data_IF_795012235718
#
_entry.id   IF_795012235718
#
_cell.length_a   1.000
_cell.length_b   1.000
_cell.length_c   1.000
_cell.angle_alpha   90.00
_cell.angle_beta   90.00
_cell.angle_gamma   90.00
#
_symmetry.space_group_name_H-M   'P 1'
#
loop_
_entity.id
_entity.type
_entity.pdbx_description
1 polymer ?
#
# COMPACT_ATOMS: atom_id res chain seq x y z
N UNK A 1 17.94 -22.07 -11.21
CA UNK A 1 19.08 -22.97 -10.70
C UNK A 1 18.69 -21.71 -9.32
N UNK A 2 18.99 -22.61 -7.79
CA UNK A 2 19.15 -21.60 -6.59
C UNK A 2 19.78 -20.30 -6.53
N UNK A 3 19.80 -19.24 -6.08
CA UNK A 3 20.13 -18.47 -5.92
C UNK A 3 21.08 -17.57 -4.40
N UNK A 4 21.94 -17.59 -4.43
CA UNK A 4 22.63 -17.33 -2.87
C UNK A 4 23.17 -16.00 -2.72
N UNK A 5 22.94 -15.50 -1.51
CA UNK A 5 23.03 -13.84 -1.89
C UNK A 5 24.18 -13.91 -0.24
N UNK A 6 25.15 -13.69 -0.90
CA UNK A 6 26.40 -13.53 0.08
C UNK A 6 26.52 -12.31 0.73
N UNK A 7 26.89 -12.42 2.09
CA UNK A 7 27.74 -11.28 3.05
C UNK A 7 27.22 -9.73 2.84
N UNK A 8 25.79 -10.22 3.46
CA UNK A 8 25.02 -8.75 3.41
C UNK A 8 24.67 -8.36 4.71
N UNK A 9 24.43 -7.13 4.99
CA UNK A 9 23.72 -6.25 5.85
C UNK A 9 22.52 -7.09 5.49
N UNK A 10 21.63 -7.45 6.47
CA UNK A 10 20.43 -8.28 6.37
C UNK A 10 19.55 -7.16 7.43
N UNK A 11 17.93 -6.96 6.45
CA UNK A 11 17.20 -6.36 7.37
C UNK A 11 16.20 -7.05 6.96
N UNK A 12 16.08 -7.53 8.25
CA UNK A 12 14.81 -9.06 7.73
C UNK A 12 13.21 -9.01 7.81
N UNK A 13 12.86 -7.82 8.30
CA UNK A 13 11.47 -7.05 8.07
C UNK A 13 10.87 -6.61 9.78
N UNK A 14 11.98 -7.23 10.52
CA UNK A 14 11.69 -6.45 12.07
C UNK A 14 13.21 -6.04 12.76
N UNK A 15 14.41 -6.84 12.24
CA UNK A 15 15.79 -6.04 12.82
C UNK A 15 16.63 -6.18 11.71
N UNK A 16 17.92 -5.70 12.30
CA UNK A 16 19.02 -5.88 11.14
C UNK A 16 20.37 -6.91 11.62
N UNK A 17 20.62 -7.93 10.79
CA UNK A 17 21.51 -8.47 10.92
C UNK A 17 23.11 -8.24 10.12
N UNK A 18 23.93 -8.32 10.63
CA UNK A 18 25.39 -7.95 9.27
C UNK A 18 26.10 -9.58 9.57
N UNK A 19 26.61 -9.33 8.25
CA UNK A 19 27.03 -10.32 7.74
C UNK A 19 26.25 -11.81 7.50
N UNK A 20 24.72 -11.60 6.66
CA UNK A 20 24.05 -12.56 6.76
C UNK A 20 24.34 -13.43 5.30
N UNK A 21 23.73 -14.44 4.81
CA UNK A 21 23.63 -15.28 3.66
C UNK A 21 22.06 -15.64 3.48
N UNK A 22 21.69 -15.37 2.27
CA UNK A 22 20.46 -15.87 2.22
C UNK A 22 20.12 -16.57 0.85
N UNK A 23 19.39 -18.19 0.89
CA UNK A 23 19.50 -18.66 -0.35
C UNK A 23 18.09 -19.19 -0.58
N UNK A 24 18.10 -18.75 -1.92
CA UNK A 24 16.77 -18.67 -2.68
C UNK A 24 16.62 -19.79 -3.49
N UNK A 25 15.43 -20.66 -3.42
CA UNK A 25 15.37 -21.97 -4.49
C UNK A 25 13.79 -21.91 -4.19
N UNK A 26 13.25 -22.05 -5.80
CA UNK A 26 12.03 -22.19 -6.35
C UNK A 26 11.04 -21.20 -5.99
N UNK A 27 11.43 -20.01 -5.90
CA UNK A 27 10.64 -18.62 -5.66
C UNK A 27 10.50 -18.39 -3.99
N UNK A 28 10.93 -19.31 -3.31
CA UNK A 28 11.44 -19.32 -1.83
C UNK A 28 12.58 -19.25 -1.46
N UNK A 29 12.24 -18.50 0.32
CA UNK A 29 13.54 -18.44 1.13
C UNK A 29 14.06 -19.51 1.60
N UNK A 30 14.78 -20.59 1.05
CA UNK A 30 15.29 -21.73 1.58
C UNK A 30 15.93 -21.83 2.94
N UNK A 31 16.85 -20.85 2.60
CA UNK A 31 17.86 -20.84 4.00
C UNK A 31 18.07 -19.39 4.47
N UNK A 32 17.95 -19.03 6.01
CA UNK A 32 18.45 -17.77 6.21
C UNK A 32 19.72 -17.97 7.33
N UNK A 33 20.80 -17.26 7.22
CA UNK A 33 21.74 -16.95 8.65
C UNK A 33 23.32 -16.80 8.47
N UNK A 34 23.97 -16.64 8.99
CA UNK A 34 25.30 -15.64 8.98
C UNK A 34 25.87 -16.99 7.88
N UNK A 35 26.87 -16.03 6.89
CA UNK A 35 26.91 -15.91 5.98
C UNK A 35 28.16 -17.32 5.76
N UNK A 36 29.10 -17.06 7.05
CA UNK A 36 30.15 -18.18 7.36
C UNK A 36 29.84 -19.66 7.66
N UNK A 37 28.23 -19.87 8.17
CA UNK A 37 27.37 -20.84 8.15
C UNK A 37 26.40 -21.08 6.97
N UNK A 38 26.79 -20.55 6.15
CA UNK A 38 26.05 -21.60 4.55
C UNK A 38 26.18 -22.96 4.84
N UNK A 39 24.93 -23.08 4.01
CA UNK A 39 24.41 -24.52 3.96
C UNK A 39 25.37 -25.35 1.87
N UNK A 40 25.73 -26.63 2.12
CA UNK A 40 26.52 -26.92 1.34
C UNK A 40 25.98 -26.59 -0.04
N UNK A 41 24.39 -26.28 -0.33
CA UNK A 41 23.73 -25.85 -1.40
C UNK A 41 24.04 -24.36 -1.88
N UNK A 42 24.30 -23.62 -0.69
CA UNK A 42 24.88 -22.36 -0.89
C UNK A 42 26.42 -22.52 -1.78
N UNK A 43 26.60 -23.13 -2.14
CA UNK A 43 28.04 -23.60 -3.00
C UNK A 43 27.77 -23.80 -4.45
N UNK A 44 26.45 -24.38 -4.25
CA UNK A 44 26.30 -25.05 -5.76
C UNK A 44 25.08 -23.91 -6.26
N UNK A 45 24.91 -23.16 -5.98
CA UNK A 45 24.04 -21.99 -6.16
C UNK A 45 24.66 -20.85 -7.18
N UNK A 46 23.63 -20.04 -7.57
CA UNK A 46 24.48 -18.69 -8.69
C UNK A 46 24.74 -17.65 -7.51
N UNK A 47 25.72 -17.19 -7.41
CA UNK A 47 26.06 -16.49 -6.27
C UNK A 47 25.84 -15.21 -6.80
N UNK A 48 25.03 -13.83 -5.61
CA UNK A 48 24.97 -12.27 -5.84
C UNK A 48 25.82 -12.33 -4.86
N UNK A 49 27.35 -11.30 -4.77
CA UNK A 49 27.62 -11.17 -4.15
C UNK A 49 27.47 -9.52 -3.00
N UNK A 50 27.18 -9.63 -1.94
CA UNK A 50 26.28 -8.52 -0.78
C UNK A 50 27.23 -7.88 -0.30
N UNK A 51 28.63 -7.99 -0.07
CA UNK A 51 29.49 -6.76 0.54
C UNK A 51 28.76 -5.52 0.26
N UNK A 52 28.70 -5.11 1.48
CA UNK A 52 28.97 -3.49 1.88
C UNK A 52 27.12 -3.07 0.89
N UNK A 53 26.76 -4.20 0.68
CA UNK A 53 25.08 -3.81 0.46
C UNK A 53 24.07 -4.48 1.86
N UNK A 54 22.94 -3.92 1.25
CA UNK A 54 21.76 -4.19 2.12
C UNK A 54 20.67 -4.89 1.92
N UNK A 55 20.13 -6.14 2.00
CA UNK A 55 19.01 -7.14 1.86
C UNK A 55 17.78 -6.55 2.52
N UNK A 56 17.04 -6.21 1.95
CA UNK A 56 15.45 -6.40 2.71
C UNK A 56 14.49 -6.99 1.83
N UNK A 57 13.76 -7.15 2.24
CA UNK A 57 12.06 -7.75 2.12
C UNK A 57 11.73 -6.65 0.73
N UNK A 58 10.94 -6.87 -0.31
CA UNK A 58 10.40 -6.09 -1.03
C UNK A 58 9.21 -5.23 -0.04
N UNK A 59 9.58 -3.83 -0.87
CA UNK A 59 8.30 -3.89 -0.25
C UNK A 59 6.98 -3.77 -0.39
N UNK A 60 6.19 -3.10 0.56
CA UNK A 60 4.92 -3.31 0.36
C UNK A 60 3.57 -1.82 0.33
N UNK A 61 3.32 -1.84 -0.52
CA UNK A 61 2.31 -0.40 -1.08
C UNK A 61 0.60 -0.64 -0.36
N UNK A 62 0.53 -0.49 0.25
CA UNK A 62 -1.42 -1.12 0.94
C UNK A 62 -2.21 0.18 0.34
N UNK A 63 -1.86 1.19 -0.06
CA UNK A 63 -2.82 1.98 -1.17
C UNK A 63 -2.88 2.55 -2.29
N UNK A 64 -3.03 2.00 -3.15
CA UNK A 64 -2.43 1.96 -4.60
C UNK A 64 -4.00 2.07 -5.88
N UNK A 65 -4.26 3.08 -6.45
CA UNK A 65 -5.38 2.83 -7.74
C UNK A 65 -4.15 3.04 -9.20
N UNK A 66 -3.95 1.83 -9.41
CA UNK A 66 -3.24 1.02 -10.64
C UNK A 66 -3.82 1.45 -11.92
N UNK A 67 -5.05 1.76 -11.94
CA UNK A 67 -5.83 2.26 -12.96
C UNK A 67 -5.11 3.98 -13.55
N UNK A 68 -4.59 4.26 -12.87
CA UNK A 68 -4.91 5.68 -12.47
C UNK A 68 -2.94 6.56 -12.61
N UNK A 69 -2.68 7.23 -13.37
CA UNK A 69 -1.56 7.56 -13.80
C UNK A 69 -0.69 8.18 -13.05
N UNK A 70 -1.50 9.39 -12.00
CA UNK A 70 -1.08 9.93 -11.09
C UNK A 70 -1.09 11.60 -11.94
N UNK A 71 -1.71 11.91 -13.05
CA UNK A 71 -1.83 13.09 -13.97
C UNK A 71 -2.18 14.10 -12.86
N UNK A 72 -1.64 15.44 -13.52
CA UNK A 72 -1.91 16.68 -13.28
C UNK A 72 -3.78 16.92 -13.56
N UNK A 73 -3.32 16.59 -14.91
CA UNK A 73 -5.52 16.53 -15.50
C UNK A 73 -6.01 14.79 -14.84
N UNK A 74 -6.40 15.02 -13.43
CA UNK A 74 -6.74 13.62 -12.78
C UNK A 74 -8.74 13.94 -13.26
N UNK A 75 -8.97 15.08 -14.10
CA UNK A 75 -10.54 15.31 -14.84
C UNK A 75 -10.20 14.22 -16.07
N UNK A 76 -9.35 14.53 -16.62
CA UNK A 76 -8.75 14.09 -18.10
C UNK A 76 -8.63 12.69 -17.67
N UNK A 77 -8.32 11.98 -16.78
CA UNK A 77 -7.90 10.41 -16.58
C UNK A 77 -9.19 9.75 -16.35
N UNK A 78 -10.10 10.86 -14.95
CA UNK A 78 -11.53 10.33 -14.93
C UNK A 78 -12.48 10.26 -16.04
N UNK A 79 -12.36 10.23 -17.03
CA UNK A 79 -12.63 10.96 -18.55
C UNK A 79 -12.76 9.69 -19.23
N UNK A 80 -11.63 9.19 -19.17
CA UNK A 80 -10.36 8.22 -19.73
C UNK A 80 -11.10 6.84 -19.13
N UNK A 81 -10.75 6.43 -17.63
CA UNK A 81 -11.46 5.75 -16.75
C UNK A 81 -12.98 5.37 -17.09
N UNK A 82 -13.87 5.75 -18.69
CA UNK A 82 -15.15 5.05 -18.64
C UNK A 82 -14.69 3.87 -20.07
N UNK A 83 -13.67 3.69 -19.80
CA UNK A 83 -13.10 2.34 -20.68
C UNK A 83 -12.54 1.32 -19.82
N UNK A 84 -13.07 0.74 -19.88
CA UNK A 84 -12.22 -1.23 -19.22
C UNK A 84 -11.19 -1.35 -19.70
N UNK A 85 -10.63 -1.22 -21.22
CA UNK A 85 -9.89 -1.58 -21.30
C UNK A 85 -8.33 -0.82 -21.50
N UNK A 86 -8.92 0.79 -20.92
CA UNK A 86 -7.74 1.66 -21.26
C UNK A 86 -7.17 1.58 -19.99
N UNK A 87 -8.28 1.79 -19.03
CA UNK A 87 -7.56 1.15 -17.11
C UNK A 87 -6.60 -0.02 -16.95
N UNK A 88 -7.20 -1.41 -17.50
CA UNK A 88 -6.63 -2.51 -17.81
C UNK A 88 -4.98 -2.40 -18.52
N UNK A 89 -4.99 -1.23 -19.42
CA UNK A 89 -3.94 -1.10 -20.21
C UNK A 89 -2.33 -0.26 -19.15
N UNK A 90 -3.39 0.77 -18.52
CA UNK A 90 -2.87 1.55 -17.39
C UNK A 90 -2.64 1.11 -16.48
N UNK A 91 -3.15 -0.01 -15.50
CA UNK A 91 -2.80 -0.71 -14.62
C UNK A 91 -1.64 -2.03 -14.66
N UNK A 92 -1.45 -2.58 -16.04
CA UNK A 92 -0.28 -3.01 -16.53
C UNK A 92 0.90 -2.46 -16.52
N UNK A 93 1.03 -1.08 -17.17
CA UNK A 93 2.33 -0.78 -17.10
C UNK A 93 2.79 0.13 -15.34
N UNK A 94 1.87 0.47 -14.80
CA UNK A 94 1.55 1.21 -13.76
C UNK A 94 2.22 0.11 -12.56
N UNK A 95 1.41 -1.38 -12.80
CA UNK A 95 2.15 -2.40 -12.22
C UNK A 95 4.05 -2.65 -12.33
N UNK A 96 4.26 -3.00 -13.56
CA UNK A 96 5.55 -2.70 -14.14
C UNK A 96 6.25 -2.17 -13.56
N UNK A 97 5.79 -0.88 -13.74
CA UNK A 97 6.72 0.62 -12.76
C UNK A 97 6.77 0.82 -11.41
N UNK A 98 5.81 0.36 -10.67
CA UNK A 98 5.84 0.02 -9.54
C UNK A 98 6.57 -1.19 -8.94
N UNK A 99 7.15 -2.03 -9.55
CA UNK A 99 7.80 -3.46 -8.96
C UNK A 99 9.19 -2.85 -9.11
N UNK A 100 9.47 -2.26 -10.48
CA UNK A 100 10.95 -1.56 -10.36
C UNK A 100 11.44 -0.89 -9.40
N UNK A 101 10.57 -0.26 -9.04
CA UNK A 101 11.07 0.24 -7.75
C UNK A 101 11.54 -0.24 -6.31
N UNK A 102 10.70 -1.57 -6.44
CA UNK A 102 11.06 -2.62 -5.12
C UNK A 102 10.09 -3.06 -4.74
N UNK A 103 8.71 -2.44 -4.63
CA UNK A 103 7.96 -2.77 -3.90
C UNK A 103 6.51 -3.75 -4.52
N UNK A 104 6.95 -5.42 -4.00
CA UNK A 104 6.67 -6.28 -4.57
C UNK A 104 5.69 -7.01 -4.34
N UNK A 105 4.19 -6.07 -3.46
CA UNK A 105 3.24 -5.91 -3.14
C UNK A 105 2.53 -4.67 -3.01
N UNK A 106 1.19 -4.57 -3.58
CA UNK A 106 0.31 -3.84 -3.52
C UNK A 106 -1.28 -4.38 -3.30
N UNK A 107 -1.86 -3.39 -2.63
CA UNK A 107 -3.16 -3.20 -2.10
C UNK A 107 -3.61 -2.06 -3.55
N UNK A 108 -4.51 -2.41 -4.10
CA UNK A 108 -5.62 -1.48 -5.18
C UNK A 108 -6.83 -1.73 -4.30
N UNK A 109 -7.38 -0.64 -3.71
CA UNK A 109 -8.29 0.51 -2.93
C UNK A 109 -9.27 0.64 -4.13
N UNK A 110 -9.05 0.76 -5.29
CA UNK A 110 -10.11 1.33 -5.78
C UNK A 110 -9.98 1.21 -7.41
N UNK A 111 -11.03 0.32 -8.56
CA UNK A 111 -10.98 0.37 -9.78
C UNK A 111 -11.92 0.50 -10.59
N UNK A 112 -12.13 0.43 -11.65
CA UNK A 112 -13.55 0.55 -12.35
C UNK A 112 -13.56 -0.87 -12.71
N UNK A 113 -14.78 -1.60 -11.81
CA UNK A 113 -15.18 -2.96 -12.60
C UNK A 113 -14.33 -3.98 -12.19
N UNK A 114 -13.73 -4.80 -12.50
CA UNK A 114 -12.65 -5.82 -12.26
C UNK A 114 -10.99 -5.97 -13.13
N UNK A 115 -10.91 -4.36 -13.84
CA UNK A 115 -10.41 -4.10 -14.07
C UNK A 115 -8.60 -4.76 -13.57
N UNK A 116 -8.42 -4.38 -12.28
CA UNK A 116 -7.24 -4.58 -11.36
C UNK A 116 -7.74 -6.07 -10.57
N UNK A 117 -8.68 -6.28 -10.49
CA UNK A 117 -8.84 -7.76 -10.07
C UNK A 117 -8.12 -9.19 -11.56
N UNK A 118 -8.56 -8.31 -12.69
CA UNK A 118 -7.95 -9.14 -14.30
C UNK A 118 -6.48 -9.42 -13.94
N UNK A 119 -5.77 -8.12 -13.97
CA UNK A 119 -4.72 -8.18 -13.51
C UNK A 119 -4.08 -9.06 -12.98
N UNK A 120 -4.93 -8.50 -11.13
CA UNK A 120 -4.00 -9.27 -10.26
C UNK A 120 -3.70 -11.06 -10.98
N UNK A 121 -5.08 -11.42 -11.62
CA UNK A 121 -4.87 -12.85 -11.91
C UNK A 121 -3.58 -12.73 -12.86
N UNK A 122 -3.96 -12.03 -13.84
CA UNK A 122 -2.81 -12.10 -14.79
C UNK A 122 -1.05 -11.73 -14.27
N UNK A 123 -0.82 -11.42 -13.10
CA UNK A 123 0.06 -11.94 -12.36
C UNK A 123 0.67 -12.99 -11.77
N UNK A 124 -0.13 -13.14 -10.94
CA UNK A 124 -0.50 -15.03 -10.49
C UNK A 124 -0.15 -15.64 -11.31
N UNK A 125 -0.54 -15.99 -12.36
CA UNK A 125 -0.45 -16.86 -13.46
C UNK A 125 0.87 -16.66 -14.31
N UNK A 126 1.55 -15.43 -14.03
CA UNK A 126 2.66 -15.18 -15.04
C UNK A 126 2.37 -14.76 -16.30
N UNK A 127 1.18 -14.57 -16.46
CA UNK A 127 0.80 -13.58 -18.07
C UNK A 127 1.50 -11.87 -18.07
N UNK A 128 2.15 -11.71 -17.12
CA UNK A 128 1.71 -10.15 -17.08
C UNK A 128 2.98 -9.83 -15.77
N UNK A 129 4.21 -9.44 -15.99
CA UNK A 129 5.23 -8.77 -15.14
C UNK A 129 4.89 -7.75 -13.77
N UNK A 130 5.00 -7.93 -12.90
CA UNK A 130 3.93 -7.08 -12.21
C UNK A 130 3.97 -7.68 -9.94
N UNK A 131 3.74 -6.66 -9.24
CA UNK A 131 3.91 -6.70 -8.18
C UNK A 131 2.74 -8.35 -7.95
N UNK A 132 2.76 -8.70 -6.55
CA UNK A 132 1.48 -9.41 -6.06
C UNK A 132 0.72 -8.02 -5.98
N UNK A 133 -0.60 -8.31 -6.11
CA UNK A 133 -2.07 -7.59 -6.48
C UNK A 133 -2.90 -7.68 -5.00
N UNK A 134 -3.19 -7.19 -4.20
CA UNK A 134 -4.80 -7.62 -3.46
C UNK A 134 -5.57 -6.01 -3.69
N UNK A 135 -6.93 -6.51 -4.55
CA UNK A 135 -7.50 -5.69 -5.71
C UNK A 135 -9.00 -5.65 -5.01
N UNK A 136 -9.69 -4.53 -4.40
CA UNK A 136 -10.79 -4.40 -4.01
C UNK A 136 -12.03 -4.45 -4.79
N UNK A 137 -11.49 -4.09 -6.39
CA UNK A 137 -12.36 -3.12 -7.16
C UNK A 137 -13.17 -2.21 -7.05
N UNK A 138 -14.36 -2.39 -6.78
CA UNK A 138 -14.80 -1.01 -7.07
C UNK A 138 -14.88 -0.33 -4.72
N UNK A 139 -14.69 0.62 -5.33
CA UNK A 139 -14.93 0.82 -3.73
C UNK A 139 -16.34 1.86 -3.95
N UNK A 140 -16.97 1.34 -2.17
CA UNK A 140 -17.98 2.07 -1.74
C UNK A 140 -18.43 3.36 -1.32
N UNK A 141 -19.22 3.70 -1.77
CA UNK A 141 -19.88 5.51 -1.27
C UNK A 141 -21.14 5.45 -1.28
N UNK A 142 -21.37 6.60 -0.55
CA UNK A 142 -22.96 6.44 -0.29
C UNK A 142 -23.14 7.64 -1.12
N UNK A 143 -24.82 7.55 -1.72
CA UNK A 143 -25.19 8.35 -2.80
C UNK A 143 -24.78 9.99 -2.83
N UNK A 144 -23.87 10.29 -3.60
CA UNK A 144 -23.36 11.56 -3.84
C UNK A 144 -22.46 11.61 -3.14
N UNK A 145 -21.60 10.75 -2.31
CA UNK A 145 -20.20 10.63 -1.66
C UNK A 145 -19.34 11.08 -2.87
N UNK A 146 -17.56 10.49 -2.49
CA UNK A 146 -16.86 10.80 -2.73
C UNK A 146 -16.52 9.83 -3.55
N UNK A 147 -15.70 10.33 -4.30
CA UNK A 147 -14.90 9.31 -5.22
C UNK A 147 -16.02 9.23 -6.14
N UNK A 148 -17.46 8.97 -6.38
CA UNK A 148 -18.38 8.73 -7.69
C UNK A 148 -17.97 9.59 -9.09
N UNK A 149 -17.49 10.80 -8.57
CA UNK A 149 -17.02 11.54 -9.88
C UNK A 149 -15.76 11.12 -10.76
N UNK A 150 -14.76 10.28 -10.11
CA UNK A 150 -14.13 9.60 -10.66
C UNK A 150 -13.68 8.57 -11.25
N UNK A 151 -14.85 7.87 -11.01
CA UNK A 151 -14.78 6.57 -11.78
C UNK A 151 -14.06 4.78 -11.42
N UNK A 152 -13.97 5.58 -9.80
CA UNK A 152 -13.66 4.22 -9.49
C UNK A 152 -14.39 3.65 -8.14
N UNK A 153 -15.76 4.85 -8.00
CA UNK A 153 -16.42 4.14 -6.67
C UNK A 153 -17.91 4.07 -7.06
N UNK A 154 -18.72 3.11 -6.55
CA UNK A 154 -19.71 3.00 -6.35
C UNK A 154 -20.95 3.33 -5.88
N UNK A 155 -21.93 3.81 -5.71
CA UNK A 155 -22.70 4.11 -4.82
C UNK A 155 -23.28 3.68 -4.47
N UNK A 156 -23.70 3.10 -3.14
CA UNK A 156 -24.17 2.08 -2.11
C UNK A 156 -25.09 2.87 -0.83
N UNK A 157 -26.23 2.67 -0.80
CA UNK A 157 -26.93 2.77 0.56
C UNK A 157 -28.15 1.83 1.15
N UNK A 158 -27.59 1.72 2.48
CA UNK A 158 -27.85 0.51 2.89
C UNK A 158 -27.53 -0.55 3.31
N UNK A 159 -27.96 -1.06 4.53
CA UNK A 159 -27.35 -2.02 5.16
C UNK A 159 -26.85 -3.12 4.65
N UNK A 160 -28.09 -3.34 3.71
CA UNK A 160 -28.55 -4.46 3.11
C UNK A 160 -27.72 -4.41 1.59
N UNK A 161 -28.21 -3.35 1.01
CA UNK A 161 -27.60 -3.09 -0.36
C UNK A 161 -26.07 -3.21 -0.34
N UNK A 162 -24.91 -2.45 0.96
CA UNK A 162 -24.04 -2.85 1.40
C UNK A 162 -23.66 -4.48 1.22
N UNK A 163 -23.91 -4.81 1.87
CA UNK A 163 -23.84 -6.32 1.75
C UNK A 163 -23.78 -7.11 0.63
N UNK A 164 -24.48 -6.68 0.02
CA UNK A 164 -24.67 -7.32 -1.51
C UNK A 164 -23.73 -6.73 -2.26
N UNK A 165 -23.20 -5.98 -2.35
CA UNK A 165 -22.33 -4.95 -2.75
C UNK A 165 -20.58 -5.67 -2.75
N UNK A 166 -20.45 -5.49 -1.09
CA UNK A 166 -19.57 -6.73 -0.90
C UNK A 166 -19.29 -8.01 -1.42
N UNK A 167 -20.45 -8.64 -1.39
CA UNK A 167 -20.48 -10.17 -2.09
C UNK A 167 -20.34 -9.89 -3.67
N UNK A 168 -20.78 -8.83 -4.46
CA UNK A 168 -20.95 -8.59 -5.39
C UNK A 168 -18.95 -8.61 -5.99
N UNK A 169 -18.82 -7.58 -5.20
CA UNK A 169 -17.28 -7.58 -5.39
C UNK A 169 -16.33 -8.70 -4.89
N UNK A 170 -16.41 -9.71 -3.95
CA UNK A 170 -15.64 -10.81 -3.92
C UNK A 170 -15.95 -12.21 -5.13
N UNK A 171 -17.39 -12.07 -5.19
CA UNK A 171 -17.65 -13.05 -6.67
C UNK A 171 -16.79 -12.29 -7.70
N UNK A 172 -16.60 -11.01 -7.70
CA UNK A 172 -15.44 -10.70 -9.08
C UNK A 172 -14.35 -10.70 -9.51
N UNK A 173 -13.49 -11.60 -7.39
CA UNK A 173 -12.44 -12.01 -7.21
C UNK A 173 -11.71 -10.86 -6.48
N UNK A 174 -12.32 -10.02 -5.98
CA UNK A 174 -12.40 -8.94 -5.00
C UNK A 174 -11.49 -9.80 -3.90
N UNK A 175 -9.76 -9.23 -3.42
CA UNK A 175 -9.14 -9.77 -2.33
C UNK A 175 -8.97 -8.86 -0.95
N UNK A 176 -9.73 -7.41 -1.21
CA UNK A 176 -10.01 -6.82 -0.33
C UNK A 176 -10.96 -5.74 -0.60
N UNK A 177 -11.68 -4.78 0.63
CA UNK A 177 -12.89 -4.38 -0.07
C UNK A 177 -12.12 -2.87 0.86
N UNK A 178 -12.87 -1.78 0.02
CA UNK A 178 -12.60 -0.58 0.01
C UNK A 178 -14.10 0.35 0.48
N UNK A 179 -14.17 0.74 1.81
CA UNK A 179 -15.40 1.70 2.20
C UNK A 179 -14.76 3.61 2.02
N UNK A 180 -15.46 3.84 1.79
CA UNK A 180 -15.34 5.19 1.91
C UNK A 180 -16.26 5.87 2.48
N UNK A 181 -15.70 6.27 3.85
CA UNK A 181 -16.23 6.72 5.07
C UNK A 181 -16.57 7.94 5.15
N UNK A 182 -15.73 9.01 4.39
CA UNK A 182 -16.00 10.14 4.49
C UNK A 182 -15.80 11.10 3.43
N UNK A 183 -16.12 12.38 3.32
CA UNK A 183 -15.82 13.27 2.63
C UNK A 183 -14.66 13.62 1.78
N UNK A 184 -13.67 13.71 0.71
CA UNK A 184 -12.57 14.11 0.73
C UNK A 184 -11.84 15.24 -0.51
N UNK A 185 -10.14 14.88 -1.19
CA UNK A 185 -9.66 16.48 -1.37
C UNK A 185 -10.09 16.40 -2.56
N UNK A 186 -10.41 15.39 -3.32
CA UNK A 186 -10.65 15.32 -4.76
C UNK A 186 -12.35 15.33 -5.37
N UNK A 187 -12.98 15.67 -4.53
CA UNK A 187 -14.53 15.58 -5.22
C UNK A 187 -15.20 16.70 -4.88
N UNK A 188 -15.55 17.70 -5.45
CA UNK A 188 -15.84 19.18 -5.65
C UNK A 188 -17.11 19.13 -4.85
N UNK A 189 -17.39 19.96 -3.95
CA UNK A 189 -19.10 20.47 -3.53
C UNK A 189 -19.12 19.43 -2.19
N UNK A 190 -18.32 18.59 -1.89
CA UNK A 190 -18.20 17.76 -0.69
C UNK A 190 -17.33 18.35 0.44
N UNK A 191 -17.40 18.84 1.67
CA UNK A 191 -16.11 18.66 2.94
C UNK A 191 -15.50 17.17 2.95
N UNK A 192 -14.42 17.44 2.94
CA UNK A 192 -13.68 16.61 3.48
C UNK A 192 -14.06 15.38 5.07
N UNK A 193 -14.89 16.22 6.25
CA UNK A 193 -15.08 15.75 7.09
C UNK A 193 -16.90 15.44 6.88
N UNK A 194 -17.60 15.36 5.83
CA UNK A 194 -18.73 14.86 5.69
C UNK A 194 -18.64 13.13 5.92
N UNK A 195 -19.27 12.99 6.82
CA UNK A 195 -19.32 11.57 7.73
C UNK A 195 -20.53 10.74 6.65
N UNK A 196 -19.82 9.93 5.41
CA UNK A 196 -21.08 9.68 4.54
C UNK A 196 -21.63 8.50 4.77
N UNK A 197 -21.07 7.19 5.47
CA UNK A 197 -21.83 5.92 6.00
C UNK A 197 -22.60 6.11 7.63
N UNK A 198 -23.81 5.68 7.60
CA UNK A 198 -24.45 5.29 9.16
C UNK A 198 -23.53 4.34 9.77
N UNK A 199 -23.37 3.99 11.28
CA UNK A 199 -22.60 3.17 11.81
C UNK A 199 -23.13 1.28 11.21
N UNK A 200 -24.48 1.34 11.33
CA UNK A 200 -25.44 0.04 11.27
C UNK A 200 -24.49 -0.39 9.28
N UNK A 201 -24.44 0.56 8.29
CA UNK A 201 -24.06 0.90 6.87
C UNK A 201 -23.00 0.29 7.22
N UNK A 202 -21.58 0.77 8.07
CA UNK A 202 -20.41 0.25 8.17
C UNK A 202 -20.46 -1.28 8.53
N UNK A 203 -21.26 -1.53 10.25
CA UNK A 203 -21.26 -2.54 10.72
C UNK A 203 -21.75 -3.63 9.71
N UNK A 204 -22.59 -3.40 8.99
CA UNK A 204 -22.80 -4.46 7.91
C UNK A 204 -21.88 -4.73 6.98
N UNK A 205 -20.74 -3.87 6.11
CA UNK A 205 -20.28 -4.49 5.37
C UNK A 205 -18.87 -4.83 5.41
N UNK A 206 -18.80 -4.16 6.69
CA UNK A 206 -17.11 -5.16 7.53
C UNK A 206 -17.17 -5.95 8.08
N UNK A 207 -18.43 -6.90 9.05
CA UNK A 207 -19.01 -8.07 9.36
C UNK A 207 -19.29 -9.43 7.90
N UNK A 208 -19.58 -8.73 7.31
CA UNK A 208 -19.92 -9.21 5.58
C UNK A 208 -18.56 -9.58 5.13
N UNK A 209 -17.31 -8.29 4.82
CA UNK A 209 -16.09 -8.63 4.09
C UNK A 209 -15.35 -9.50 4.92
N UNK A 210 -15.47 -9.35 6.56
CA UNK A 210 -14.91 -10.60 7.71
C UNK A 210 -15.20 -11.78 7.23
N UNK A 211 -16.43 -12.17 7.50
CA UNK A 211 -17.15 -13.44 7.02
C UNK A 211 -16.23 -14.13 5.44
N UNK A 212 -15.91 -13.60 4.95
CA UNK A 212 -15.43 -13.66 3.64
C UNK A 212 -13.56 -13.84 3.82
N UNK A 213 -13.11 -13.64 4.73
CA UNK A 213 -11.89 -13.14 5.33
C UNK A 213 -11.10 -12.60 4.23
N UNK A 214 -11.71 -11.26 4.05
CA UNK A 214 -11.29 -9.99 3.35
C UNK A 214 -11.17 -8.75 4.30
N UNK A 215 -9.83 -7.92 3.92
CA UNK A 215 -9.25 -7.19 4.38
C UNK A 215 -10.44 -5.76 3.93
N UNK A 216 -10.57 -5.30 5.00
CA UNK A 216 -11.32 -3.65 5.09
C UNK A 216 -10.35 -2.34 5.19
N UNK A 217 -10.16 -1.58 3.95
CA UNK A 217 -9.42 -0.15 4.73
C UNK A 217 -10.72 0.75 3.74
N UNK A 218 -10.53 1.74 5.32
CA UNK A 218 -11.94 2.83 4.89
C UNK A 218 -10.96 4.30 4.66
N UNK A 219 -11.60 4.86 3.53
CA UNK A 219 -11.03 6.35 3.45
C UNK A 219 -11.82 6.97 4.75
N UNK A 220 -11.17 7.60 5.28
CA UNK A 220 -11.42 8.70 6.57
C UNK A 220 -10.80 9.40 7.04
N UNK A 221 -11.04 11.03 6.50
CA UNK A 221 -10.79 12.23 6.98
C UNK A 221 -10.92 12.85 8.29
N UNK A 222 -12.58 13.00 8.16
CA UNK A 222 -13.13 13.55 9.47
C UNK A 222 -13.41 12.60 10.66
N UNK A 223 -13.45 13.25 12.32
CA UNK A 223 -13.25 12.47 12.70
C UNK A 223 -14.55 11.38 13.10
N UNK A 224 -15.17 11.70 13.36
CA UNK A 224 -16.91 11.10 13.21
C UNK A 224 -16.29 9.84 12.17
N UNK A 225 -16.13 10.11 10.98
CA UNK A 225 -16.02 8.84 10.40
C UNK A 225 -14.91 8.13 10.34
N UNK A 226 -14.09 8.36 11.00
CA UNK A 226 -12.95 7.60 11.66
C UNK A 226 -13.03 6.75 12.77
N UNK A 227 -13.86 7.84 13.45
CA UNK A 227 -14.32 6.79 14.71
C UNK A 227 -15.49 5.59 14.61
N UNK A 228 -16.29 5.73 13.74
CA UNK A 228 -17.43 5.00 13.07
C UNK A 228 -16.93 3.61 12.34
N UNK A 229 -15.51 4.32 11.36
CA UNK A 229 -15.15 2.51 10.73
C UNK A 229 -14.49 2.08 11.89
N UNK A 230 -13.55 2.35 12.61
CA UNK A 230 -12.89 2.16 13.34
C UNK A 230 -14.08 0.61 14.49
N UNK A 231 -14.95 1.81 14.90
CA UNK A 231 -15.91 1.01 15.88
C UNK A 231 -16.52 -0.36 15.28
N UNK A 232 -17.60 0.19 13.87
CA UNK A 232 -17.50 -1.43 12.96
C UNK A 232 -16.20 -2.40 12.39
N UNK A 233 -14.66 -2.01 12.73
CA UNK A 233 -13.83 -3.05 12.66
C UNK A 233 -12.97 -3.26 11.15
N UNK A 234 -12.78 -2.15 10.69
CA UNK A 234 -11.99 -1.78 9.52
C UNK A 234 -10.64 -1.93 10.06
N UNK A 235 -9.95 -2.72 9.36
CA UNK A 235 -8.66 -3.25 9.34
C UNK A 235 -7.86 -2.14 9.17
N UNK A 236 -8.03 -1.17 8.27
CA UNK A 236 -7.13 0.10 8.36
C UNK A 236 -7.61 1.45 8.11
N UNK A 237 -7.25 2.91 8.53
CA UNK A 237 -7.82 4.11 7.95
C UNK A 237 -6.56 4.48 7.40
N UNK A 238 -7.60 4.90 5.79
CA UNK A 238 -6.69 4.83 4.84
C UNK A 238 -6.69 7.08 5.29
N UNK A 239 -5.75 7.49 5.29
CA UNK A 239 -5.44 9.23 5.35
C UNK A 239 -5.31 9.54 6.93
N UNK A 240 -6.46 8.89 7.89
CA UNK A 240 -6.59 9.42 9.27
C UNK A 240 -5.89 11.21 9.18
N UNK A 241 -6.69 11.84 8.24
CA UNK A 241 -5.54 13.52 8.23
C UNK A 241 -6.22 13.99 9.54
N UNK A 242 -7.70 14.02 10.06
CA UNK A 242 -8.34 14.63 11.48
C UNK A 242 -8.20 14.12 12.55
N UNK A 243 -7.31 12.41 12.73
CA UNK A 243 -7.25 11.53 13.42
C UNK A 243 -7.30 12.34 15.06
N UNK A 244 -8.55 12.50 15.63
CA UNK A 244 -8.57 12.47 16.79
C UNK A 244 -7.86 11.93 18.28
N UNK A 245 -7.31 12.42 19.18
CA UNK A 245 -7.04 11.79 20.19
C UNK A 245 -7.90 10.54 20.90
N UNK A 246 -8.76 10.33 20.39
CA UNK A 246 -9.94 9.35 21.24
C UNK A 246 -10.01 8.32 19.88
N UNK A 247 -10.29 8.91 18.73
CA UNK A 247 -10.33 7.86 17.46
C UNK A 247 -8.45 7.39 17.99
N UNK A 248 -7.73 7.62 18.08
CA UNK A 248 -5.87 7.39 17.91
C UNK A 248 -6.23 6.00 18.92
N UNK A 249 -6.83 6.48 20.28
CA UNK A 249 -6.52 5.04 21.17
C UNK A 249 -7.83 4.09 20.79
N UNK A 250 -8.81 4.43 20.13
CA UNK A 250 -10.04 3.36 19.88
C UNK A 250 -8.83 2.59 18.54
N UNK A 251 -8.24 3.40 17.38
CA UNK A 251 -7.78 2.06 16.50
C UNK A 251 -6.50 1.47 17.24
N UNK A 252 -6.09 2.12 18.26
CA UNK A 252 -4.93 1.05 18.97
C UNK A 252 -5.48 -0.63 19.78
N UNK A 253 -6.69 0.15 20.41
CA UNK A 253 -7.98 -0.88 20.95
C UNK A 253 -8.21 -2.02 20.33
N UNK A 254 -8.49 -1.49 18.93
CA UNK A 254 -8.71 -2.28 17.79
C UNK A 254 -8.35 -3.07 16.85
N UNK A 255 -6.97 -2.88 17.02
CA UNK A 255 -5.58 -3.08 15.59
C UNK A 255 -5.71 -2.17 14.72
N UNK A 256 -6.37 -1.86 14.48
CA UNK A 256 -6.69 -0.98 13.00
C UNK A 256 -5.73 0.07 12.85
N UNK A 257 -4.84 -0.37 11.35
CA UNK A 257 -3.89 0.28 11.13
C UNK A 257 -4.17 1.48 10.74
N UNK A 258 -2.95 2.66 10.78
CA UNK A 258 -3.57 4.04 9.92
C UNK A 258 -2.10 3.64 8.70
N UNK A 259 -3.18 4.09 7.72
CA UNK A 259 -2.24 4.33 6.47
C UNK A 259 -2.15 6.26 5.61
N UNK A 260 -1.13 6.34 5.99
CA UNK A 260 -1.39 7.96 6.27
C UNK A 260 -1.09 8.26 4.24
N UNK A 261 -0.91 7.62 3.54
CA UNK A 261 -0.73 8.66 2.14
C UNK A 261 -0.43 10.06 2.26
N UNK A 262 0.68 10.00 2.84
CA UNK A 262 1.55 11.49 2.76
C UNK A 262 2.02 12.12 1.37
N UNK A 263 2.20 11.19 0.61
CA UNK A 263 2.40 11.48 -1.13
C UNK A 263 1.77 12.06 -1.71
N UNK A 264 0.33 11.19 -1.20
CA UNK A 264 -1.35 12.03 -2.08
C UNK A 264 -1.42 13.44 -1.89
N UNK A 265 -1.11 13.96 -0.08
CA UNK A 265 -1.57 15.24 0.08
C UNK A 265 -0.36 16.18 -0.45
N UNK A 266 1.00 15.56 -0.46
CA UNK A 266 1.90 16.63 -0.54
C UNK A 266 2.19 16.74 -2.28
N UNK A 267 1.87 15.53 -3.17
CA UNK A 267 1.22 15.87 -4.69
C UNK A 267 0.63 17.11 -4.93
N UNK A 268 -0.70 17.21 -4.08
CA UNK A 268 -1.32 18.59 -4.15
C UNK A 268 -0.94 20.17 -3.98
N UNK A 269 -0.49 19.52 -2.94
CA UNK A 269 0.12 21.23 -2.01
C UNK A 269 1.57 21.90 -2.92
N UNK A 270 2.03 20.76 -3.07
CA UNK A 270 3.26 21.33 -3.81
C UNK A 270 3.42 21.70 -5.35
N UNK A 271 2.06 21.58 -6.13
CA UNK A 271 1.94 21.72 -7.29
C UNK A 271 0.63 22.74 -7.46
N UNK A 272 0.33 23.57 -6.79
CA UNK A 272 -0.41 24.31 -6.33
C UNK A 272 -1.25 24.63 -7.56
N UNK A 273 -0.33 25.18 -8.78
CA UNK A 273 -0.76 26.09 -9.95
C UNK A 273 -1.23 24.78 -11.21
N UNK A 274 -0.91 23.22 -10.63
CA UNK A 274 -1.58 22.37 -12.30
C UNK A 274 -2.45 21.77 -11.05
N UNK A 275 -3.23 22.07 -9.61
CA UNK A 275 -4.26 21.19 -9.65
C UNK A 275 -5.36 21.82 -9.24
N UNK A 276 -6.85 21.74 -9.86
CA UNK A 276 -7.37 22.45 -9.32
C UNK A 276 -7.73 23.34 -8.19
N UNK A 277 -7.75 24.30 -8.33
CA UNK A 277 -7.84 25.41 -6.68
C UNK A 277 -8.48 24.81 -5.21
N UNK A 278 -9.57 23.80 -6.02
CA UNK A 278 -10.60 23.63 -4.87
C UNK A 278 -9.87 22.44 -4.13
N UNK A 279 -9.18 22.15 -4.72
CA UNK A 279 -8.63 20.44 -4.42
C UNK A 279 -7.25 21.19 -3.70
N UNK A 280 -6.53 22.05 -4.54
CA UNK A 280 -5.14 23.08 -3.52
C UNK A 280 -5.57 23.55 -2.27
N UNK A 281 -7.12 24.19 -2.22
CA UNK A 281 -7.65 24.66 -0.75
C UNK A 281 -7.79 23.80 0.08
N UNK A 282 -8.41 22.47 -0.21
CA UNK A 282 -8.94 21.20 0.87
C UNK A 282 -7.21 20.74 1.41
N UNK A 283 -6.39 20.13 0.37
CA UNK A 283 -4.97 19.94 0.61
C UNK A 283 -4.46 20.36 1.72
N UNK A 284 -4.07 21.86 1.37
CA UNK A 284 -3.55 22.87 2.30
C UNK A 284 -4.13 22.92 3.35
N UNK A 285 -5.65 23.13 3.74
CA UNK A 285 -6.34 23.13 4.94
C UNK A 285 -5.92 21.59 5.87
N UNK A 286 -5.50 20.45 5.46
CA UNK A 286 -5.35 19.15 5.58
C UNK A 286 -3.71 19.00 6.00
N UNK A 287 -2.90 19.24 5.26
CA UNK A 287 -1.48 18.98 5.06
C UNK A 287 -0.64 19.00 7.13
N UNK A 288 -0.88 20.24 7.53
CA UNK A 288 -0.28 20.21 9.05
C UNK A 288 -1.24 19.26 9.78
N UNK A 289 -2.80 19.06 9.59
CA UNK A 289 -3.43 18.18 10.23
C UNK A 289 -3.11 17.01 10.30
N UNK A 290 -2.96 16.35 9.26
CA UNK A 290 -2.70 15.14 8.72
C UNK A 290 -0.99 14.60 8.86
N UNK A 291 -0.12 15.79 8.95
CA UNK A 291 1.04 15.44 10.48
C UNK A 291 1.13 15.36 11.74
N UNK A 292 0.12 16.46 12.04
CA UNK A 292 -0.20 16.02 13.82
C UNK A 292 -0.33 14.68 13.90
N UNK A 293 -2.28 14.26 13.49
CA UNK A 293 -2.13 12.60 13.26
C UNK A 293 -1.73 12.36 13.08
N UNK A 294 -0.83 11.82 12.08
CA UNK A 294 0.51 10.96 11.91
C UNK A 294 1.44 10.57 13.13
N UNK A 295 1.89 11.53 13.92
CA UNK A 295 2.49 12.31 14.74
C UNK A 295 1.85 11.26 16.07
N UNK A 296 0.32 11.52 16.33
CA UNK A 296 -0.19 11.04 17.22
C UNK A 296 -0.43 9.85 17.37
N UNK A 297 -0.84 9.35 15.92
CA UNK A 297 -0.33 7.76 15.67
C UNK A 297 1.05 7.13 16.26
N UNK A 298 2.17 7.83 15.85
CA UNK A 298 3.54 7.40 16.38
C UNK A 298 3.69 7.25 18.15
N UNK A 299 2.43 8.32 18.68
CA UNK A 299 2.62 8.48 20.15
C UNK A 299 1.82 7.95 21.05
N UNK A 300 0.91 7.38 20.27
CA UNK A 300 -0.32 6.37 21.03
C UNK A 300 0.17 4.82 20.50
N UNK A 301 1.08 4.41 19.54
CA UNK A 301 1.29 3.52 19.19
C UNK A 301 0.48 2.47 18.34
N UNK A 302 0.10 3.45 17.50
CA UNK A 302 -1.32 2.75 16.31
C UNK A 302 -0.42 1.98 15.68
N UNK A 303 -0.58 0.88 14.59
CA UNK A 303 0.10 0.19 14.17
C UNK A 303 -0.17 0.89 12.76
N UNK A 304 1.12 1.24 11.64
CA UNK A 304 1.24 2.06 10.99
C UNK A 304 1.63 1.25 10.01
N UNK A 305 0.83 1.04 8.75
CA UNK A 305 1.36 0.29 7.46
C UNK A 305 1.83 1.66 6.34
N UNK A 306 2.55 1.76 5.54
CA UNK A 306 3.23 2.12 4.35
C UNK A 306 1.90 1.85 3.52
N UNK A 307 1.44 2.79 2.65
CA UNK A 307 0.59 3.74 1.69
C UNK A 307 0.56 4.86 0.77
N UNK A 308 0.62 5.07 -0.39
CA UNK A 308 0.56 6.05 -0.78
C UNK A 308 -0.15 6.83 -1.73
N UNK A 309 -1.05 6.43 -2.27
CA UNK A 309 -2.57 6.62 -2.94
C UNK A 309 -1.95 7.18 -4.46
N UNK A 310 -1.27 6.71 -4.65
CA UNK A 310 -0.06 5.89 -5.91
C UNK A 310 -1.65 6.25 -7.13
N UNK A 311 -1.46 7.28 -7.79
CA UNK A 311 -2.04 7.07 -9.16
C UNK A 311 -3.08 8.82 -9.07
N UNK A 312 -2.92 9.14 -7.29
CA UNK A 312 -3.69 10.75 -6.78
C UNK A 312 -2.66 11.73 -7.50
N UNK A 313 -3.20 12.88 -7.95
CA UNK A 313 -2.12 14.46 -9.14
C UNK A 313 -0.87 14.22 -7.99
N UNK A 314 0.38 14.25 -9.02
CA UNK A 314 1.67 14.07 -9.16
C UNK A 314 1.88 13.25 -8.26
N UNK A 315 1.52 11.78 -7.86
CA UNK A 315 1.94 11.18 -7.12
C UNK A 315 1.98 9.73 -8.05
N UNK A 316 2.93 9.65 -8.70
CA UNK A 316 2.83 8.47 -9.78
C UNK A 316 3.10 6.74 -9.10
N UNK A 317 2.83 5.68 -9.72
CA UNK A 317 3.23 4.40 -9.13
C UNK A 317 4.78 3.98 -9.23
N UNK A 318 5.37 3.19 -8.23
CA UNK A 318 6.62 3.36 -7.64
C UNK A 318 7.24 4.09 -6.28
N UNK A 319 5.86 5.08 -5.63
CA UNK A 319 6.14 6.18 -5.23
C UNK A 319 6.31 6.25 -3.58
N UNK A 320 6.17 4.23 -3.15
CA UNK A 320 6.09 4.23 -1.76
C UNK A 320 7.69 4.19 -1.12
N UNK A 321 8.65 4.25 -1.57
CA UNK A 321 9.93 4.25 -1.73
C UNK A 321 9.96 6.07 -0.48
N UNK A 322 9.49 7.03 -1.70
CA UNK A 322 9.29 8.64 -1.40
C UNK A 322 8.32 8.64 -0.25
N UNK A 323 7.34 7.61 -0.13
CA UNK A 323 6.29 7.96 1.39
C UNK A 323 6.89 6.76 2.36
N UNK A 324 7.86 6.35 2.46
CA UNK A 324 9.11 5.88 3.39
C UNK A 324 9.78 7.13 4.01
N UNK A 325 10.25 7.86 3.09
CA UNK A 325 11.24 8.91 3.12
C UNK A 325 10.32 9.91 3.95
N UNK A 326 9.45 10.34 3.22
CA UNK A 326 8.26 11.09 4.06
C UNK A 326 8.09 10.64 5.11
N UNK A 327 7.68 9.41 5.51
CA UNK A 327 7.64 8.94 7.26
C UNK A 327 8.57 9.48 8.04
N UNK A 328 9.60 8.90 7.38
CA UNK A 328 11.00 9.55 8.38
C UNK A 328 10.68 11.63 8.84
N UNK A 329 10.55 11.99 8.14
CA UNK A 329 10.28 13.29 7.77
C UNK A 329 9.45 13.63 8.81
N UNK A 330 8.27 12.69 9.40
CA UNK A 330 7.23 13.54 9.69
C UNK A 330 7.50 12.80 11.16
N UNK A 331 8.56 12.43 11.13
CA UNK A 331 8.63 11.75 12.75
C UNK A 331 9.06 10.32 12.98
N UNK A 332 9.01 9.25 12.17
CA UNK A 332 9.15 8.09 12.15
C UNK A 332 10.85 8.23 12.71
N UNK A 333 11.21 7.12 13.29
CA UNK A 333 12.44 6.31 13.03
C UNK A 333 12.76 5.61 11.65
N UNK A 334 14.13 5.77 11.05
CA UNK A 334 13.97 4.48 9.68
C UNK A 334 13.70 2.87 10.03
N UNK A 335 14.51 2.79 10.85
CA UNK A 335 13.64 1.60 11.14
C UNK A 335 12.31 1.31 11.12
N UNK A 336 11.73 2.49 11.69
CA UNK A 336 9.91 2.55 11.87
C UNK A 336 9.18 2.52 10.57
N UNK A 337 9.91 2.95 10.01
CA UNK A 337 9.14 3.65 8.41
C UNK A 337 9.80 2.11 7.52
N UNK A 338 10.73 1.56 7.81
CA UNK A 338 10.77 -0.21 6.96
C UNK A 338 10.00 -0.65 7.31
N UNK A 339 9.42 -0.64 8.40
CA UNK A 339 9.03 -2.26 9.01
C UNK A 339 7.49 -1.73 8.76
N UNK A 340 6.59 -0.64 8.43
CA UNK A 340 5.47 -0.13 7.92
C UNK A 340 5.27 -0.45 6.50
N UNK A 341 6.32 -0.69 5.99
CA UNK A 341 6.84 -0.97 4.34
C UNK A 341 7.08 -2.46 3.87
N UNK A 342 6.90 -2.94 5.17
CA UNK A 342 7.07 -4.58 5.42
C UNK A 342 6.59 -5.33 6.11
N UNK A 343 6.93 -5.81 7.59
CA UNK A 343 6.21 -6.64 8.29
C UNK A 343 5.17 -6.06 8.66
N UNK A 344 4.44 -5.01 9.28
CA UNK A 344 3.59 -4.37 9.04
C UNK A 344 2.42 -4.06 7.89
N UNK A 345 3.11 -4.37 6.98
CA UNK A 345 2.02 -4.16 6.14
C UNK A 345 1.70 -5.74 5.53
N UNK A 346 2.45 -6.55 5.69
CA UNK A 346 2.47 -8.08 5.79
C UNK A 346 0.88 -8.17 6.62
N UNK A 347 1.51 -7.88 7.99
CA UNK A 347 0.28 -8.22 9.22
C UNK A 347 -1.15 -7.65 8.54
N UNK A 348 -1.37 -6.33 8.38
CA UNK A 348 -2.34 -5.51 7.77
C UNK A 348 -2.62 -6.22 6.74
N UNK A 349 -2.48 -6.86 5.85
CA UNK A 349 -2.75 -7.93 4.48
C UNK A 349 -2.71 -9.27 4.89
N UNK A 350 -2.75 -9.49 6.13
CA UNK A 350 -2.92 -10.55 6.72
C UNK A 350 -1.92 -12.30 5.32
N UNK A 351 -0.98 -11.42 5.17
CA UNK A 351 -0.18 -12.44 4.12
C UNK A 351 0.90 -12.52 5.27
N UNK A 352 1.34 -14.14 5.35
CA UNK A 352 2.27 -14.33 6.28
C UNK A 352 3.29 -14.47 5.90
N UNK A 353 3.59 -14.75 4.48
CA UNK A 353 4.81 -14.95 3.96
C UNK A 353 5.57 -13.62 2.83
N UNK A 354 5.11 -12.76 3.17
CA UNK A 354 6.10 -11.61 2.70
C UNK A 354 6.10 -10.22 3.73
N UNK A 355 7.04 -9.28 3.06
CA UNK A 355 7.27 -8.54 3.97
C UNK A 355 8.21 -9.06 5.06
N UNK A 356 8.91 -9.99 5.18
CA UNK A 356 9.76 -10.49 5.87
C UNK A 356 10.89 -11.50 4.75
N UNK A 357 11.64 -11.50 5.58
CA UNK A 357 13.11 -12.41 5.16
C UNK A 357 13.26 -13.76 5.90
N UNK A 358 12.82 -14.42 5.93
CA UNK A 358 12.73 -16.16 6.77
C UNK A 358 12.26 -16.98 6.16
N UNK A 359 12.73 -18.36 6.31
CA UNK A 359 12.79 -19.25 5.67
C UNK A 359 11.49 -20.02 5.32
N UNK A 360 10.94 -20.36 4.28
CA UNK A 360 9.47 -20.62 3.64
C UNK A 360 9.18 -19.51 3.29
N UNK A 361 9.45 -18.03 3.32
CA UNK A 361 9.33 -16.72 2.58
C UNK A 361 8.99 -16.52 1.30
N UNK A 362 7.92 -16.10 0.72
CA UNK A 362 8.12 -15.45 -0.56
C UNK A 362 9.59 -14.92 -0.69
N UNK A 363 10.11 -15.24 -1.54
CA UNK A 363 11.91 -14.66 -2.12
C UNK A 363 11.43 -13.36 -3.38
N UNK A 364 10.33 -12.53 -2.10
CA UNK A 364 10.26 -11.08 -2.43
C UNK A 364 11.12 -9.56 -1.93
N UNK A 365 12.92 -9.43 -2.50
CA UNK A 365 13.80 -9.20 -1.61
C UNK A 365 14.12 -7.64 -2.99
N UNK A 366 14.86 -7.05 -2.20
CA UNK A 366 15.24 -5.73 -2.37
C UNK A 366 16.88 -5.50 -2.16
N UNK A 367 17.89 -5.18 -3.01
CA UNK A 367 18.98 -5.09 -3.03
C UNK A 367 19.63 -3.74 -2.71
N UNK A 368 20.13 -3.20 -2.01
CA UNK A 368 20.51 -1.61 -1.73
C UNK A 368 21.77 -1.31 -1.75
N UNK A 369 22.74 -0.58 -2.13
CA UNK A 369 24.04 -0.50 -2.33
C UNK A 369 24.27 0.29 -1.03
N UNK A 370 23.20 0.97 -0.17
CA UNK A 370 23.68 1.79 0.86
C UNK A 370 22.32 0.88 1.84
N UNK A 371 22.32 1.45 3.63
CA UNK A 371 21.44 0.74 4.53
C UNK A 371 20.37 1.70 4.68
N UNK A 372 19.41 1.47 4.28
CA UNK A 372 18.13 2.29 4.38
C UNK A 372 17.96 2.61 5.89
N UNK A 373 18.51 1.84 6.85
CA UNK A 373 18.08 1.80 8.51
C UNK A 373 19.26 3.08 8.81
N UNK A 374 20.03 3.40 7.85
CA UNK A 374 21.44 4.23 8.55
C UNK A 374 20.68 5.75 7.53
N UNK A 375 20.59 5.47 6.40
CA UNK A 375 20.42 6.53 5.69
C UNK A 375 19.09 6.50 5.08
N UNK A 376 18.16 6.92 5.37
CA UNK A 376 16.27 6.18 4.74
C UNK A 376 16.50 6.63 3.14
N UNK A 377 17.57 7.66 2.59
CA UNK A 377 16.96 7.80 1.31
C UNK A 377 17.80 7.26 0.38
N UNK A 378 18.46 5.71 1.16
CA UNK A 378 19.20 4.49 0.15
C UNK A 378 17.91 3.81 -0.84
N UNK A 379 16.40 4.42 0.17
CA UNK A 379 15.11 3.53 -0.53
C UNK A 379 15.30 3.79 -1.86
N UNK A 380 15.30 5.22 -1.78
CA UNK A 380 14.81 5.66 -3.43
C UNK A 380 15.30 4.73 -4.56
N UNK A 381 16.62 4.04 -4.71
CA UNK A 381 17.70 3.62 -5.61
C UNK A 381 17.88 2.22 -4.89
N UNK A 382 16.50 1.41 -5.55
CA UNK A 382 17.31 -0.07 -5.31
C UNK A 382 18.04 -0.56 -6.56
N UNK A 383 19.32 -1.25 -5.79
CA UNK A 383 19.97 -1.47 -6.78
C UNK A 383 20.06 -3.33 -7.69
N UNK A 384 19.09 -4.10 -7.50
CA UNK A 384 18.46 -5.25 -7.21
C UNK A 384 16.98 -4.75 -6.54
N UNK A 385 15.97 -5.49 -7.64
CA UNK A 385 14.63 -6.59 -7.38
C UNK A 385 14.65 -7.38 -7.64
N UNK A 386 14.32 -8.50 -6.37
CA UNK A 386 13.76 -10.19 -6.74
C UNK A 386 12.23 -10.05 -6.29
N UNK A 387 11.76 -11.14 -7.46
CA UNK A 387 9.81 -11.59 -7.44
C UNK A 387 10.14 -12.73 -7.68
N UNK A 388 9.73 -13.30 -6.59
CA UNK A 388 9.25 -14.75 -6.49
C UNK A 388 10.52 -15.70 -7.05
N UNK A 389 11.63 -15.01 -6.34
CA UNK A 389 12.80 -15.82 -6.51
C UNK A 389 14.10 -15.18 -8.16
N UNK A 390 13.12 -14.52 -8.60
CA UNK A 390 13.68 -14.07 -10.11
C UNK A 390 14.06 -12.72 -10.11
N UNK A 391 15.17 -12.16 -10.42
CA UNK A 391 15.98 -10.52 -10.52
C UNK A 391 14.65 -10.01 -12.06
N UNK A 392 14.37 -9.38 -10.99
CA UNK A 392 12.92 -8.78 -12.06
C UNK A 392 13.28 -7.10 -12.60
N UNK A 393 14.44 -6.83 -12.05
CA UNK A 393 14.81 -5.31 -12.16
C UNK A 393 16.41 -4.68 -11.63
N UNK A 394 17.29 -3.90 -11.77
CA UNK A 394 18.25 -3.97 -11.70
C UNK A 394 19.54 -4.56 -12.75
N UNK A 395 20.74 -4.52 -12.47
CA UNK A 395 21.75 -5.29 -13.17
C UNK A 395 22.48 -6.38 -11.75
N UNK A 396 22.72 -7.51 -12.30
CA UNK A 396 23.99 -8.37 -11.34
C UNK A 396 24.76 -6.95 -11.47
N UNK A 397 25.96 -7.41 -10.51
CA UNK A 397 27.40 -6.70 -10.15
C UNK A 397 28.45 -7.44 -10.98
#
# INVERSE_FOLDING_TARGET
MPTYISDVTLFDGRSVKRKAGVLVDEGRIGWVGTHARAPRAARDADEIDGRGKTLTPGMIDCHVHLSFDGSADFAGEAREMTSDAVATVKAVRNAARTLDHGVTTVRDLGARGDSVIQIARGVERGLITGPRILAAGWALTVTGGHGRSVGFAREVDGPDALRRAVREEIRRGATAIKLIATGGVLTPGITHDFTAFTQDELDAAVDEAHSWNRVVGAHAIGPEGIERAVRAGVDSIEHGSMLSAEGARLMKDRGTFHVPTISAIRGIVDHPDEVPAYAVEKATALVDLARDAFRRSIRTGVKIACGTDAGTPFNPHGSAPLEIVRMVEWGMTPLQAMRSATSNAGELLRLSDVGMVAEGAAADLVLFDSNPIEDINAVLEPALVIKDGQVVSGSLP
#
